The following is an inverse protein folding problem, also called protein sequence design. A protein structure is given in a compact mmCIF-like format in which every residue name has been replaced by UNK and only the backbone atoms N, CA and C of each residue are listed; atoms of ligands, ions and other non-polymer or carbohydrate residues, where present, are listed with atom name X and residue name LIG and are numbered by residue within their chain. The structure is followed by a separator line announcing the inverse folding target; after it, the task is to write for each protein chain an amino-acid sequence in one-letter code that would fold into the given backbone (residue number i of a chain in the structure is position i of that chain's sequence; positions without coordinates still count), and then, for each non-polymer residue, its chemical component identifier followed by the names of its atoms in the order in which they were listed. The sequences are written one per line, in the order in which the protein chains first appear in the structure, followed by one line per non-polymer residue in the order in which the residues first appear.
data_IF_320211762347
#
_entry.id   IF_320211762347
#
_cell.length_a   1.000
_cell.length_b   1.000
_cell.length_c   1.000
_cell.angle_alpha   90.00
_cell.angle_beta   90.00
_cell.angle_gamma   90.00
#
_symmetry.space_group_name_H-M   'P 1'
#
loop_
_entity.id
_entity.type
_entity.pdbx_description
1 polymer ?
#
# COMPACT_ATOMS: atom_id res chain seq x y z
N UNK A 1 23.79 -23.90 12.79
CA UNK A 1 23.15 -22.73 12.35
C UNK A 1 24.10 -21.68 12.01
N UNK A 2 23.91 -21.01 10.48
CA UNK A 2 24.37 -19.70 10.10
C UNK A 2 24.00 -18.58 10.99
N UNK A 3 25.18 -18.17 11.69
CA UNK A 3 24.70 -16.73 12.51
C UNK A 3 24.01 -15.71 11.59
N UNK A 4 24.52 -15.20 9.91
CA UNK A 4 23.80 -14.64 9.52
C UNK A 4 22.37 -14.71 9.12
N UNK A 5 22.17 -16.00 8.96
CA UNK A 5 20.84 -16.31 8.72
C UNK A 5 19.88 -15.94 10.09
N UNK A 6 20.13 -16.38 11.20
CA UNK A 6 19.47 -15.94 12.50
C UNK A 6 19.68 -14.61 12.39
N UNK A 7 20.28 -13.56 12.03
CA UNK A 7 20.04 -12.11 12.35
C UNK A 7 19.14 -11.62 11.21
N UNK A 8 19.26 -12.53 9.91
CA UNK A 8 18.36 -11.77 8.65
C UNK A 8 16.74 -12.33 9.24
N UNK A 9 16.69 -13.14 9.71
CA UNK A 9 15.35 -13.89 10.16
C UNK A 9 14.97 -13.16 11.44
N UNK A 10 15.63 -12.71 12.19
CA UNK A 10 15.05 -11.96 13.18
C UNK A 10 14.97 -10.44 12.84
N UNK A 11 15.61 -9.41 11.76
CA UNK A 11 15.22 -8.29 11.39
C UNK A 11 14.32 -8.19 10.47
N UNK A 12 13.75 -9.45 9.80
CA UNK A 12 12.58 -10.03 9.15
C UNK A 12 11.22 -9.97 9.88
N UNK A 13 11.66 -10.61 11.06
CA UNK A 13 10.36 -10.96 11.58
C UNK A 13 10.01 -9.33 12.66
N UNK A 14 11.15 -8.45 13.24
CA UNK A 14 11.00 -7.48 14.20
C UNK A 14 9.88 -6.39 12.98
N UNK A 15 10.52 -6.41 11.70
CA UNK A 15 10.10 -5.12 10.58
C UNK A 15 8.82 -5.83 10.75
N UNK A 16 8.61 -6.88 10.03
CA UNK A 16 6.85 -8.02 9.64
C UNK A 16 5.69 -7.69 11.20
N UNK A 17 6.44 -7.27 12.35
CA UNK A 17 5.38 -7.05 13.73
C UNK A 17 5.71 -5.92 13.76
N UNK A 18 6.41 -4.76 13.45
CA UNK A 18 6.30 -3.34 13.23
C UNK A 18 5.30 -2.67 12.17
N UNK A 19 4.39 -1.66 13.00
CA UNK A 19 3.26 -1.54 12.24
C UNK A 19 3.44 -0.73 11.00
N UNK A 20 4.36 -0.27 10.47
CA UNK A 20 4.96 0.92 9.82
C UNK A 20 4.20 0.54 8.42
N UNK A 21 3.33 1.45 7.86
CA UNK A 21 2.36 1.26 7.40
C UNK A 21 3.26 1.41 5.87
N UNK A 22 4.43 1.57 5.62
CA UNK A 22 4.99 2.45 4.61
C UNK A 22 6.49 1.56 4.04
N UNK A 23 6.70 0.81 5.00
CA UNK A 23 7.55 -0.53 4.58
C UNK A 23 6.89 -1.62 4.83
N UNK A 24 7.16 -2.93 3.82
CA UNK A 24 7.00 -4.45 4.00
C UNK A 24 8.07 -5.06 3.52
N UNK A 25 8.42 -6.02 4.35
CA UNK A 25 9.59 -6.72 3.72
C UNK A 25 9.10 -8.50 3.48
N UNK A 26 9.09 -8.95 2.26
CA UNK A 26 8.82 -10.58 2.27
C UNK A 26 9.74 -11.62 1.98
N UNK A 27 10.61 -12.43 2.30
CA UNK A 27 11.29 -13.60 1.32
C UNK A 27 10.90 -14.83 1.55
N UNK A 28 11.36 -15.89 0.42
CA UNK A 28 10.94 -17.34 0.87
C UNK A 28 11.52 -17.98 1.59
N UNK A 29 10.49 -19.20 2.17
CA UNK A 29 11.53 -20.01 3.38
C UNK A 29 12.60 -20.57 2.68
N UNK A 30 12.71 -21.02 1.52
CA UNK A 30 13.51 -21.17 0.54
C UNK A 30 15.07 -20.62 0.82
N UNK A 31 14.97 -19.67 0.22
CA UNK A 31 15.96 -18.06 0.35
C UNK A 31 15.47 -16.89 1.27
N UNK A 32 16.09 -17.65 2.19
CA UNK A 32 15.88 -15.88 3.19
C UNK A 32 17.28 -15.44 3.40
N UNK A 33 17.95 -15.18 2.63
CA UNK A 33 19.16 -14.04 1.56
C UNK A 33 18.71 -13.39 1.09
N UNK A 34 17.71 -13.75 -0.10
CA UNK A 34 16.96 -12.40 -1.33
C UNK A 34 15.57 -12.45 -0.87
N UNK A 35 15.90 -10.99 -0.01
CA UNK A 35 14.57 -10.45 0.47
C UNK A 35 14.03 -9.16 -0.38
N UNK A 36 13.07 -8.91 -0.94
CA UNK A 36 12.02 -8.28 -1.68
C UNK A 36 11.56 -7.14 -0.17
N UNK A 37 11.18 -5.75 -0.74
CA UNK A 37 10.64 -5.28 0.45
C UNK A 37 10.25 -4.15 -0.66
N UNK A 38 9.02 -3.52 -0.26
CA UNK A 38 8.58 -2.58 -0.70
C UNK A 38 8.54 -1.27 0.16
N UNK A 39 8.95 0.09 -0.27
CA UNK A 39 8.76 1.16 0.16
C UNK A 39 7.87 2.05 -0.49
N UNK A 40 6.78 2.65 0.26
CA UNK A 40 5.62 3.29 0.09
C UNK A 40 6.27 5.13 0.31
N UNK A 41 6.04 5.97 -1.24
CA UNK A 41 6.38 7.22 -0.92
C UNK A 41 5.79 8.31 0.13
N UNK A 42 6.43 8.79 0.77
CA UNK A 42 6.25 9.63 2.04
C UNK A 42 5.24 10.84 1.30
N UNK A 43 4.03 10.99 2.30
CA UNK A 43 3.38 12.48 2.11
C UNK A 43 3.91 13.85 1.79
N UNK A 44 3.40 14.55 0.93
CA UNK A 44 3.72 15.62 0.56
C UNK A 44 5.04 16.02 -0.03
N UNK A 45 5.50 14.49 -0.76
CA UNK A 45 6.37 14.34 -1.80
C UNK A 45 6.23 13.87 -3.30
N UNK A 46 6.86 14.56 -4.40
CA UNK A 46 6.50 13.79 -5.33
C UNK A 46 6.70 12.35 -5.54
N UNK A 47 6.57 11.39 -4.74
CA UNK A 47 6.80 10.15 -4.20
C UNK A 47 5.76 9.73 -3.98
N UNK A 48 4.53 10.24 -3.37
CA UNK A 48 3.79 10.12 -2.45
C UNK A 48 2.49 8.91 -2.55
N UNK A 49 2.40 8.26 -1.60
CA UNK A 49 1.70 6.93 -1.96
C UNK A 49 2.14 5.92 -3.05
N UNK A 50 3.34 6.33 -4.21
CA UNK A 50 4.30 5.44 -4.72
C UNK A 50 4.66 4.16 -3.81
N UNK A 51 4.74 2.95 -4.83
CA UNK A 51 4.61 1.99 -4.46
C UNK A 51 6.37 1.85 -5.01
N UNK A 52 7.47 1.85 -4.25
CA UNK A 52 9.12 1.06 -4.69
C UNK A 52 9.33 0.30 -4.16
N UNK A 53 9.35 -0.85 -4.73
CA UNK A 53 9.90 -1.95 -4.38
C UNK A 53 11.48 -2.20 -4.71
N UNK A 54 12.49 -3.16 -4.04
CA UNK A 54 13.56 -2.70 -3.78
C UNK A 54 13.40 -4.54 -3.95
N UNK A 55 14.65 -5.05 -4.85
CA UNK A 55 14.32 -6.74 -4.84
C UNK A 55 15.11 -7.32 -5.92
N UNK A 56 14.63 -8.39 -6.51
CA UNK A 56 15.59 -9.39 -7.61
C UNK A 56 14.47 -8.91 -8.99
N UNK A 57 14.96 -8.57 -10.31
CA UNK A 57 14.26 -8.46 -11.02
C UNK A 57 14.09 -9.93 -12.22
N UNK A 58 14.87 -10.59 -11.71
CA UNK A 58 14.72 -11.77 -12.67
C UNK A 58 15.30 -13.26 -11.75
N UNK A 59 14.17 -13.96 -12.18
CA UNK A 59 14.59 -15.24 -11.45
C UNK A 59 16.06 -16.07 -11.88
N UNK A 60 17.49 -15.49 -12.65
CA UNK A 60 18.55 -15.31 -12.73
C UNK A 60 20.01 -14.66 -13.08
N UNK A 61 19.49 -14.02 -12.23
CA UNK A 61 20.60 -12.91 -12.00
C UNK A 61 20.74 -11.98 -10.93
N UNK A 62 21.88 -11.70 -10.35
CA UNK A 62 21.97 -11.59 -9.10
C UNK A 62 21.74 -10.16 -8.56
N UNK A 63 21.16 -9.42 -8.64
CA UNK A 63 20.90 -8.23 -8.23
C UNK A 63 19.87 -7.84 -7.84
N UNK A 64 19.35 -8.03 -6.13
CA UNK A 64 18.10 -7.79 -5.50
C UNK A 64 18.69 -7.24 -4.12
N UNK A 65 18.04 -7.13 -3.39
CA UNK A 65 18.44 -6.90 -1.92
C UNK A 65 18.60 -8.71 -1.33
N UNK A 66 20.48 -8.58 -1.41
CA UNK A 66 20.86 -9.59 -1.45
C UNK A 66 22.09 -9.94 -0.22
N UNK A 67 21.54 -10.76 0.87
CA UNK A 67 22.48 -10.77 2.02
C UNK A 67 23.72 -11.60 2.04
N UNK A 68 24.54 -11.29 1.59
CA UNK A 68 25.99 -12.01 1.04
C UNK A 68 26.19 -12.97 2.47
N UNK A 69 27.17 -14.25 2.57
CA UNK A 69 27.55 -14.93 3.98
C UNK A 69 28.42 -13.96 4.71
N UNK A 70 28.97 -13.14 4.21
CA UNK A 70 29.42 -11.79 5.04
C UNK A 70 28.89 -10.98 5.82
N UNK A 71 27.34 -11.08 5.52
CA UNK A 71 26.69 -10.20 6.50
C UNK A 71 26.60 -11.01 8.14
N UNK A 72 26.44 -9.67 9.03
CA UNK A 72 26.62 -8.51 9.04
C UNK A 72 27.95 -7.94 9.12
N UNK A 73 28.74 -8.36 8.44
CA UNK A 73 30.04 -7.18 8.54
C UNK A 73 30.28 -6.71 7.20
N UNK A 74 29.51 -7.04 6.09
CA UNK A 74 29.61 -6.59 4.76
C UNK A 74 27.97 -6.22 4.64
N UNK A 75 27.57 -4.62 3.90
CA UNK A 75 26.48 -4.35 4.04
C UNK A 75 25.89 -5.19 2.80
N UNK A 76 24.38 -5.68 2.54
CA UNK A 76 23.80 -6.10 1.40
C UNK A 76 23.89 -5.47 0.23
N UNK A 77 23.83 -6.34 -1.27
CA UNK A 77 23.59 -5.68 -2.29
C UNK A 77 22.15 -5.25 -2.37
N UNK A 78 21.87 -3.75 -3.02
CA UNK A 78 20.56 -3.54 -2.93
C UNK A 78 20.03 -3.00 -4.97
N UNK A 79 19.23 -3.04 -5.48
CA UNK A 79 18.49 -2.62 -6.36
C UNK A 79 17.29 -2.65 -6.37
N UNK A 80 16.80 -1.26 -6.49
CA UNK A 80 15.76 -0.88 -7.17
C UNK A 80 14.99 -1.26 -8.20
N UNK A 81 14.04 -1.79 -8.25
CA UNK A 81 13.24 -2.76 -9.73
C UNK A 81 12.18 -1.63 -10.38
N UNK A 82 12.23 -0.98 -9.79
CA UNK A 82 10.72 -0.17 -9.88
C UNK A 82 11.90 1.15 -11.11
N UNK A 83 11.89 0.33 -12.04
CA UNK A 83 12.72 1.97 -12.72
C UNK A 83 12.42 1.70 -14.46
N UNK A 84 10.64 1.23 -14.48
CA UNK A 84 10.59 0.79 -16.09
C UNK A 84 11.43 0.55 -17.00
N UNK A 85 12.03 -0.56 -16.27
CA UNK A 85 12.53 -1.63 -17.02
C UNK A 85 14.25 -0.60 -17.93
N UNK A 86 14.43 -0.02 -17.04
CA UNK A 86 15.90 0.68 -17.24
C UNK A 86 15.78 2.51 -17.68
N UNK A 87 14.55 2.95 -17.66
CA UNK A 87 13.76 3.93 -18.44
C UNK A 87 13.51 5.24 -17.79
N UNK A 88 13.02 5.20 -16.46
CA UNK A 88 12.81 5.81 -15.35
C UNK A 88 14.08 6.49 -14.18
N UNK A 89 14.42 7.59 -13.92
CA UNK A 89 15.69 7.31 -13.06
C UNK A 89 14.57 8.04 -12.00
N UNK A 90 14.16 7.64 -11.12
CA UNK A 90 12.86 8.59 -9.92
C UNK A 90 13.65 9.23 -9.21
N UNK A 91 15.54 9.48 -8.56
CA UNK A 91 16.16 9.89 -7.90
C UNK A 91 17.13 9.67 -8.52
N UNK A 92 17.82 10.75 -7.84
CA UNK A 92 19.60 11.30 -8.98
C UNK A 92 20.28 10.42 -7.81
N UNK A 93 20.01 9.82 -6.33
CA UNK A 93 20.59 8.79 -5.84
C UNK A 93 20.04 6.89 -6.18
N UNK A 94 18.71 7.20 -7.19
CA UNK A 94 18.16 6.14 -7.74
C UNK A 94 18.24 5.75 -9.59
N UNK A 95 19.30 5.02 -9.51
CA UNK A 95 19.43 5.13 -10.95
C UNK A 95 18.49 4.51 -11.62
N UNK A 96 18.37 4.32 -12.97
CA UNK A 96 17.88 4.13 -14.03
C UNK A 96 18.02 2.44 -14.17
N UNK A 97 19.25 2.17 -13.61
CA UNK A 97 19.64 0.78 -13.97
C UNK A 97 19.10 -0.15 -12.28
N UNK A 98 18.93 0.59 -11.48
CA UNK A 98 17.90 0.05 -10.21
C UNK A 98 19.63 0.53 -9.32
N UNK A 99 20.12 0.76 -9.43
CA UNK A 99 21.67 1.10 -8.21
C UNK A 99 20.91 2.26 -7.30
N UNK A 100 21.25 2.30 -6.71
CA UNK A 100 20.85 2.82 -4.93
C UNK A 100 22.75 3.55 -4.02
N UNK A 101 22.53 4.80 -4.46
CA UNK A 101 23.95 5.42 -4.06
C UNK A 101 23.35 5.74 -2.84
N UNK A 102 23.90 5.21 -1.17
CA UNK A 102 24.06 5.38 -0.56
C UNK A 102 25.35 5.44 0.35
N UNK A 103 25.77 5.93 1.32
CA UNK A 103 26.76 6.07 2.09
C UNK A 103 26.77 4.42 3.02
N UNK A 104 25.99 4.39 3.48
CA UNK A 104 25.41 2.83 4.45
C UNK A 104 25.78 1.46 3.32
N UNK A 105 25.32 2.15 2.42
CA UNK A 105 26.08 1.12 1.17
C UNK A 105 27.23 1.08 0.64
N UNK A 106 28.00 1.62 0.99
CA UNK A 106 29.36 1.68 0.23
C UNK A 106 29.40 2.35 -1.45
N UNK A 107 28.07 2.68 -1.51
CA UNK A 107 27.86 3.10 -2.83
C UNK A 107 27.78 5.07 -3.14
N UNK A 108 28.08 5.45 -1.95
CA UNK A 108 28.20 7.25 -1.93
C UNK A 108 29.11 7.23 -0.89
N UNK A 109 29.90 8.59 -1.11
CA UNK A 109 30.17 9.62 -0.03
C UNK A 109 29.82 9.45 1.50
N UNK A 110 30.41 8.90 2.25
CA UNK A 110 30.12 9.04 3.70
C UNK A 110 31.00 9.85 4.38
N UNK A 111 30.80 10.61 5.52
CA UNK A 111 31.41 11.03 6.71
C UNK A 111 31.65 10.11 7.88
N UNK A 112 32.70 9.70 8.48
CA UNK A 112 33.61 8.85 9.50
C UNK A 112 32.07 8.52 10.52
N UNK A 113 31.85 7.32 10.28
CA UNK A 113 30.38 6.72 10.89
C UNK A 113 28.71 7.02 10.06
N UNK A 114 29.17 7.54 8.65
CA UNK A 114 27.67 7.45 7.87
C UNK A 114 27.82 6.08 7.33
N UNK A 115 29.32 5.48 7.06
CA UNK A 115 29.19 4.42 6.50
C UNK A 115 28.60 2.58 7.15
N UNK A 116 28.75 1.99 6.61
CA UNK A 116 28.23 0.65 7.26
C UNK A 116 29.08 0.13 8.36
N UNK A 117 28.40 -0.75 8.89
CA UNK A 117 28.26 -0.91 10.20
C UNK A 117 28.11 -2.11 10.95
N UNK A 118 28.38 -2.89 11.45
CA UNK A 118 27.44 -4.43 11.73
C UNK A 118 25.90 -4.17 12.70
N UNK A 119 26.10 -3.02 13.45
CA UNK A 119 24.74 -2.23 13.95
C UNK A 119 24.30 -2.02 13.31
N UNK A 120 24.04 -1.51 11.75
CA UNK A 120 22.72 -1.21 11.14
C UNK A 120 22.37 -2.72 10.96
N UNK A 121 21.10 -2.41 9.82
CA UNK A 121 20.49 -3.55 9.45
C UNK A 121 19.19 -3.26 8.36
N UNK A 122 18.54 -3.86 7.84
CA UNK A 122 17.72 -4.20 7.06
C UNK A 122 16.43 -2.95 7.26
N UNK A 123 16.06 -2.47 8.24
CA UNK A 123 15.14 -1.16 9.04
C UNK A 123 15.99 -0.25 8.57
N UNK A 124 17.75 0.15 8.91
CA UNK A 124 17.86 0.99 8.68
C UNK A 124 18.43 1.50 7.51
N UNK A 125 18.72 0.11 6.55
CA UNK A 125 18.97 0.30 4.90
C UNK A 125 17.30 0.80 4.20
N UNK A 126 16.33 0.59 4.53
CA UNK A 126 15.05 1.16 4.36
C UNK A 126 14.59 2.40 4.44
N UNK A 127 14.48 2.44 5.47
CA UNK A 127 14.51 3.93 5.87
C UNK A 127 15.37 5.18 5.39
N UNK A 128 16.44 4.86 5.18
CA UNK A 128 17.77 5.38 4.26
C UNK A 128 17.41 5.73 3.21
N UNK A 129 16.60 4.47 2.32
CA UNK A 129 15.78 4.37 0.86
C UNK A 129 14.86 5.70 0.83
N UNK A 130 13.93 5.57 2.17
CA UNK A 130 12.70 6.43 1.90
C UNK A 130 13.35 7.83 2.04
N UNK A 131 14.47 7.74 2.54
CA UNK A 131 14.59 9.10 3.24
C UNK A 131 14.98 9.78 1.38
N UNK A 132 15.51 9.23 0.62
CA UNK A 132 15.73 10.08 -0.71
C UNK A 132 14.54 10.16 -1.43
N UNK A 133 13.48 9.84 -0.79
CA UNK A 133 12.34 10.29 -1.93
C UNK A 133 11.60 11.56 -0.90
N UNK A 134 12.73 12.68 -0.98
CA UNK A 134 12.15 13.83 -0.38
C UNK A 134 11.17 14.32 -1.21
N UNK A 135 10.94 16.02 -0.44
CA UNK A 135 10.14 16.66 -1.08
C UNK A 135 10.76 18.00 -2.70
N UNK A 136 12.09 17.57 -2.32
CA UNK A 136 12.69 18.15 -3.47
C UNK A 136 14.05 17.46 -3.78
N UNK A 137 13.75 16.33 -4.57
CA UNK A 137 14.59 15.60 -4.85
C UNK A 137 15.84 15.95 -5.80
N UNK A 138 15.79 17.15 -6.36
CA UNK A 138 16.49 17.87 -7.08
C UNK A 138 17.54 18.19 -6.28
N UNK A 139 17.93 18.39 -4.80
CA UNK A 139 19.12 18.64 -4.04
C UNK A 139 19.44 17.87 -3.47
N UNK A 140 19.28 16.31 -4.07
CA UNK A 140 19.62 15.06 -4.02
C UNK A 140 21.07 14.51 -5.07
N UNK A 141 21.18 15.63 -6.17
CA UNK A 141 22.29 15.19 -7.34
C UNK A 141 23.16 16.36 -6.85
N UNK A 142 24.55 15.60 -6.45
CA UNK A 142 26.21 16.17 -6.19
C UNK A 142 26.15 17.67 -6.79
N UNK A 143 26.63 18.73 -6.48
CA UNK A 143 26.48 20.19 -6.70
C UNK A 143 25.33 21.26 -6.46
N UNK A 144 23.79 20.50 -6.23
CA UNK A 144 22.99 21.05 -5.88
C UNK A 144 22.08 20.96 -4.74
N UNK A 145 23.25 20.92 -4.17
CA UNK A 145 22.28 21.04 -2.46
C UNK A 145 21.72 22.36 -1.98
N UNK A 146 22.61 23.13 -2.09
CA UNK A 146 22.36 24.75 -2.05
C UNK A 146 21.81 25.30 -3.41
N UNK A 147 21.41 24.76 -4.19
CA UNK A 147 21.01 25.51 -5.68
C UNK A 147 19.70 26.22 -5.43
N UNK A 148 19.58 27.59 -5.47
CA UNK A 148 18.95 28.79 -5.13
C UNK A 148 18.57 30.13 -5.70
N UNK A 149 19.41 29.45 -7.28
CA UNK A 149 19.04 30.30 -8.48
C UNK A 149 17.30 30.35 -9.17
N UNK A 150 17.45 31.86 -9.55
CA UNK A 150 15.79 31.63 -10.24
C UNK A 150 15.60 30.61 -11.18
N UNK A 151 16.90 30.07 -12.13
CA UNK A 151 17.14 28.73 -13.06
C UNK A 151 16.65 27.62 -11.87
N UNK A 152 17.42 27.45 -11.18
CA UNK A 152 17.00 26.05 -9.81
C UNK A 152 15.96 25.94 -9.63
N UNK A 153 15.48 27.02 -9.18
CA UNK A 153 14.09 27.24 -8.58
C UNK A 153 12.75 26.35 -9.89
N UNK A 154 13.15 26.90 -11.26
CA UNK A 154 12.13 26.48 -12.53
C UNK A 154 12.69 24.82 -12.35
N UNK A 155 13.99 24.29 -12.34
CA UNK A 155 14.40 22.97 -12.67
C UNK A 155 13.76 22.17 -11.88
N UNK A 156 14.03 22.29 -10.60
CA UNK A 156 13.54 22.18 -9.05
C UNK A 156 11.38 21.71 -9.14
N UNK A 157 10.80 22.53 -9.61
CA UNK A 157 10.02 22.78 -9.76
C UNK A 157 9.36 21.49 -11.38
N UNK A 158 10.34 21.60 -12.39
CA UNK A 158 10.10 20.64 -13.33
C UNK A 158 9.92 19.69 -13.06
N UNK A 159 11.51 19.52 -11.94
CA UNK A 159 11.81 17.92 -11.38
C UNK A 159 10.49 17.36 -10.14
N UNK A 160 10.18 18.14 -9.81
CA UNK A 160 9.18 17.42 -9.29
C UNK A 160 7.64 17.39 -10.09
N UNK A 161 7.52 18.24 -10.94
CA UNK A 161 6.08 17.63 -11.51
C UNK A 161 6.53 16.20 -12.64
N UNK A 162 7.48 16.37 -12.91
CA UNK A 162 7.95 15.12 -13.46
C UNK A 162 8.36 13.79 -12.92
N UNK A 163 8.63 13.89 -11.63
CA UNK A 163 8.87 12.39 -10.88
C UNK A 163 7.31 12.19 -10.12
N UNK A 164 6.61 12.98 -10.13
CA UNK A 164 5.19 12.98 -9.45
C UNK A 164 4.62 12.25 -10.80
N UNK A 165 4.36 13.06 -11.88
CA UNK A 165 4.01 11.87 -12.96
C UNK A 165 4.17 10.40 -13.00
N UNK A 166 5.64 10.32 -12.77
CA UNK A 166 5.99 8.92 -13.36
C UNK A 166 6.25 8.00 -12.08
N UNK A 167 5.88 8.40 -11.11
CA UNK A 167 5.39 7.66 -9.62
C UNK A 167 4.19 7.46 -9.70
N UNK A 168 2.99 8.61 -10.17
CA UNK A 168 1.59 8.22 -10.68
C UNK A 168 1.32 6.31 -11.93
N UNK A 169 2.43 6.70 -13.11
CA UNK A 169 2.32 6.09 -14.26
C UNK A 169 3.31 4.54 -14.02
N UNK A 170 3.83 4.54 -13.20
CA UNK A 170 5.01 3.42 -13.58
C UNK A 170 4.68 2.95 -12.06
N UNK A 171 5.30 3.73 -10.49
CA UNK A 171 4.96 2.79 -9.54
C UNK A 171 3.49 2.54 -8.99
N UNK A 172 2.88 3.36 -9.25
CA UNK A 172 0.83 2.38 -8.97
C UNK A 172 0.29 2.04 -10.52
N UNK A 173 0.32 2.57 -11.44
CA UNK A 173 -0.53 2.42 -12.31
C UNK A 173 0.02 1.16 -12.92
N UNK A 174 0.62 1.20 -13.32
CA UNK A 174 2.18 0.03 -14.51
C UNK A 174 2.00 -0.75 -13.42
N UNK A 175 2.35 -1.07 -12.37
CA UNK A 175 2.41 -2.02 -11.56
C UNK A 175 0.71 -2.83 -11.10
N UNK A 176 -0.04 -2.00 -10.55
CA UNK A 176 -1.44 -2.57 -10.27
C UNK A 176 -2.18 -2.84 -12.00
N UNK A 177 -1.77 -2.46 -13.02
CA UNK A 177 -2.01 -2.73 -13.91
C UNK A 177 -1.51 -4.30 -14.61
N UNK A 178 -0.65 -4.83 -13.91
CA UNK A 178 0.38 -6.20 -13.87
C UNK A 178 -0.03 -7.12 -13.09
N UNK A 179 -0.59 -6.37 -11.91
CA UNK A 179 -1.22 -7.52 -11.20
C UNK A 179 -2.96 -7.74 -11.38
N UNK A 180 -3.47 -6.93 -11.97
CA UNK A 180 -4.38 -6.79 -12.39
C UNK A 180 -4.88 -7.79 -14.34
N UNK A 181 -3.28 -7.78 -14.99
CA UNK A 181 -4.34 -8.06 -16.59
C UNK A 181 -4.61 -7.13 -17.20
N UNK A 182 -4.45 -5.85 -16.93
CA UNK A 182 -5.09 -4.69 -17.67
C UNK A 182 -3.86 -4.23 -18.52
N UNK A 183 -4.45 -3.80 -19.30
CA UNK A 183 -3.47 -3.10 -21.06
C UNK A 183 -3.95 -1.70 -20.67
N UNK A 184 -2.83 -1.14 -20.69
CA UNK A 184 -2.97 0.46 -21.00
C UNK A 184 -4.08 0.77 -21.89
N UNK A 185 -4.38 0.12 -23.24
CA UNK A 185 -5.61 0.06 -24.22
C UNK A 185 -6.77 -0.17 -23.36
N UNK A 186 -7.00 -0.73 -22.20
CA UNK A 186 -8.56 -1.53 -21.71
C UNK A 186 -9.18 -2.80 -22.13
N UNK A 187 -8.05 -3.61 -22.89
CA UNK A 187 -8.33 -4.58 -23.33
C UNK A 187 -7.57 -5.97 -22.57
N UNK A 188 -8.49 -6.18 -21.73
CA UNK A 188 -8.08 -7.64 -20.92
C UNK A 188 -7.16 -8.58 -21.98
N UNK A 189 -6.02 -8.45 -21.30
CA UNK A 189 -4.93 -9.53 -22.27
C UNK A 189 -5.31 -10.80 -21.35
N UNK A 190 -6.24 -11.99 -21.93
CA UNK A 190 -5.83 -12.79 -21.65
C UNK A 190 -4.95 -13.51 -21.03
N UNK A 191 -4.71 -13.37 -20.03
CA UNK A 191 -3.72 -14.64 -19.27
C UNK A 191 -4.66 -15.63 -19.00
N UNK A 192 -4.07 -16.55 -19.88
CA UNK A 192 -4.75 -18.46 -19.97
C UNK A 192 -4.64 -18.50 -18.65
N UNK A 193 -5.59 -18.55 -17.53
CA UNK A 193 -6.04 -19.68 -16.62
C UNK A 193 -5.19 -20.98 -16.97
N UNK A 194 -4.40 -21.57 -16.53
CA UNK A 194 -3.54 -22.44 -17.12
C UNK A 194 -5.05 -23.28 -16.37
N UNK A 195 -4.99 -24.58 -16.27
CA UNK A 195 -5.92 -26.20 -15.52
C UNK A 195 -5.47 -25.67 -13.98
N UNK A 196 -6.00 -25.81 -13.32
CA UNK A 196 -5.98 -25.77 -11.96
C UNK A 196 -5.82 -27.33 -11.88
N UNK A 197 -3.89 -27.16 -11.78
CA UNK A 197 -3.22 -28.23 -11.74
C UNK A 197 -3.31 -28.85 -10.20
N UNK A 198 -3.26 -29.84 -9.92
CA UNK A 198 -3.42 -30.59 -8.64
C UNK A 198 -2.22 -30.15 -7.83
N UNK A 199 -2.17 -29.06 -6.80
CA UNK A 199 -0.82 -28.76 -5.92
C UNK A 199 0.11 -29.57 -5.69
N UNK A 200 0.10 -30.82 -6.04
CA UNK A 200 1.49 -31.68 -5.73
C UNK A 200 2.78 -31.67 -6.16
N UNK A 201 2.29 -31.11 -7.52
CA UNK A 201 3.78 -31.26 -8.53
C UNK A 201 4.20 -29.86 -8.90
N UNK A 202 3.76 -28.84 -8.40
CA UNK A 202 4.44 -27.27 -9.37
C UNK A 202 5.71 -27.09 -8.18
N UNK A 203 6.76 -27.05 -8.99
CA UNK A 203 8.15 -26.70 -8.08
C UNK A 203 7.34 -25.46 -7.82
N UNK A 204 7.59 -24.96 -6.80
CA UNK A 204 7.63 -23.83 -6.32
C UNK A 204 8.76 -22.64 -6.16
N UNK A 205 9.96 -23.01 -6.65
CA UNK A 205 10.74 -21.90 -7.47
C UNK A 205 10.00 -21.32 -9.04
N UNK A 206 9.50 -21.90 -9.35
CA UNK A 206 8.75 -21.32 -10.69
C UNK A 206 7.34 -20.50 -10.65
N UNK A 207 6.75 -20.59 -9.43
CA UNK A 207 5.54 -19.86 -9.28
C UNK A 207 6.27 -18.02 -9.22
N UNK A 208 5.76 -16.99 -9.77
CA UNK A 208 5.89 -15.61 -9.48
C UNK A 208 6.03 -15.49 -8.25
N UNK A 209 7.03 -14.93 -7.18
CA UNK A 209 6.75 -14.23 -5.98
C UNK A 209 6.59 -12.97 -6.24
N UNK A 210 5.29 -12.87 -5.85
CA UNK A 210 4.23 -11.28 -5.69
C UNK A 210 4.00 -10.66 -4.70
N UNK A 211 4.83 -10.89 -3.60
CA UNK A 211 4.52 -11.16 -1.70
C UNK A 211 3.69 -9.47 -1.24
N UNK A 212 4.04 -8.41 -2.51
CA UNK A 212 3.02 -7.56 -1.88
C UNK A 212 1.76 -7.11 -3.05
N UNK A 213 1.50 -8.00 -3.77
CA UNK A 213 0.20 -7.89 -4.82
C UNK A 213 -1.23 -7.84 -4.16
N UNK A 214 -1.23 -8.51 -3.04
CA UNK A 214 -2.53 -7.75 -2.16
C UNK A 214 -2.57 -5.92 -1.29
N UNK A 215 -1.56 -6.22 -0.70
CA UNK A 215 -0.86 -5.25 0.09
C UNK A 215 -1.00 -4.10 -0.74
N UNK A 216 -0.62 -3.73 -1.65
CA UNK A 216 -0.54 -2.72 -2.95
C UNK A 216 -2.18 -2.51 -3.33
N UNK A 217 -2.94 -3.72 -3.73
CA UNK A 217 -4.61 -3.15 -3.78
C UNK A 217 -5.10 -2.81 -2.88
N UNK A 218 -4.67 -2.78 -1.77
CA UNK A 218 -5.60 -2.63 -0.24
C UNK A 218 -4.55 -0.83 -0.35
N UNK A 219 -3.85 -0.67 -0.46
CA UNK A 219 -3.27 0.65 -0.09
C UNK A 219 -3.58 1.45 -1.39
N UNK A 220 -3.71 1.25 -2.20
CA UNK A 220 -4.46 1.72 -3.67
C UNK A 220 -5.91 2.24 -3.74
N UNK A 221 -6.48 1.62 -2.94
CA UNK A 221 -8.07 1.46 -2.40
C UNK A 221 -8.06 2.83 -1.19
N UNK A 222 -6.94 2.45 -0.58
CA UNK A 222 -6.88 4.01 0.91
C UNK A 222 -6.34 5.18 0.16
N UNK A 223 -5.62 5.24 -0.67
CA UNK A 223 -5.06 6.68 -1.70
C UNK A 223 -6.19 6.83 -2.92
N UNK A 224 -6.53 6.10 -3.29
CA UNK A 224 -7.24 6.69 -4.25
C UNK A 224 -7.67 7.71 -4.41
N UNK A 225 -8.36 8.77 -3.61
CA UNK A 225 -8.77 10.43 -3.60
C UNK A 225 -7.17 10.92 -3.83
N UNK A 226 -6.58 10.64 -2.72
CA UNK A 226 -5.16 11.36 -2.79
C UNK A 226 -4.45 11.19 -4.29
N UNK A 227 -4.40 9.88 -5.12
CA UNK A 227 -3.95 10.47 -6.29
C UNK A 227 -4.37 10.84 -7.43
N UNK A 228 -6.01 11.29 -7.29
CA UNK A 228 -7.08 11.62 -8.09
C UNK A 228 -6.80 12.92 -7.68
N UNK A 229 -6.36 13.43 -6.83
CA UNK A 229 -5.78 15.21 -6.06
C UNK A 229 -4.77 15.32 -6.61
N UNK A 230 -3.62 14.58 -6.75
CA UNK A 230 -2.39 14.25 -7.37
C UNK A 230 -2.23 14.82 -8.75
N UNK A 231 -3.35 13.93 -9.63
CA UNK A 231 -3.90 13.78 -10.76
C UNK A 231 -4.23 15.61 -11.36
N UNK A 232 -5.70 15.53 -10.53
CA UNK A 232 -6.05 17.35 -10.57
C UNK A 232 -4.65 18.30 -10.22
N UNK A 233 -3.98 18.36 -9.13
CA UNK A 233 -2.94 19.37 -9.26
C UNK A 233 -1.60 19.50 -10.78
N UNK A 234 -1.50 18.28 -10.82
CA UNK A 234 -0.53 17.97 -12.17
C UNK A 234 -1.27 18.10 -13.75
N UNK A 235 -2.98 18.42 -13.49
CA UNK A 235 -3.32 18.78 -14.77
C UNK A 235 -3.46 20.59 -14.42
N UNK A 236 -3.09 21.24 -13.44
CA UNK A 236 -3.29 22.18 -13.04
C UNK A 236 -1.89 23.05 -13.62
N UNK A 237 -0.65 22.22 -13.53
CA UNK A 237 0.83 22.54 -13.51
C UNK A 237 1.09 22.50 -14.43
N UNK A 238 0.37 21.44 -15.55
CA UNK A 238 1.12 21.50 -16.97
C UNK A 238 -0.26 21.04 -18.05
N UNK A 239 0.59 20.79 -19.18
CA UNK A 239 -0.56 20.36 -20.68
C UNK A 239 -0.11 19.39 -20.52
N UNK A 240 -0.99 18.53 -21.54
CA UNK A 240 -1.43 16.89 -21.74
C UNK A 240 0.04 17.01 -23.15
N UNK A 241 0.46 16.31 -23.55
CA UNK A 241 1.48 16.34 -24.44
C UNK A 241 3.09 16.88 -24.12
N UNK A 242 2.95 17.88 -23.13
CA UNK A 242 4.42 18.57 -23.00
C UNK A 242 5.40 17.42 -22.52
N UNK A 243 6.19 17.93 -23.26
CA UNK A 243 7.49 16.70 -23.34
C UNK A 243 8.16 17.36 -21.52
N UNK A 244 8.69 16.31 -20.93
CA UNK A 244 9.61 16.43 -19.81
C UNK A 244 10.50 17.56 -20.03
N UNK A 245 10.89 18.55 -19.33
CA UNK A 245 12.12 19.23 -18.75
C UNK A 245 13.16 18.32 -18.67
N UNK A 246 14.62 18.81 -19.81
CA UNK A 246 15.69 18.21 -19.37
C UNK A 246 16.62 18.83 -17.75
N UNK A 247 17.01 18.19 -17.09
CA UNK A 247 17.46 18.69 -15.91
C UNK A 247 19.21 18.84 -16.14
N UNK A 248 19.68 20.19 -16.16
CA UNK A 248 20.91 20.39 -15.75
C UNK A 248 22.68 19.08 -16.21
N UNK A 249 21.93 18.13 -15.17
CA UNK A 249 22.96 16.92 -14.49
C UNK A 249 21.86 15.39 -15.53
N UNK A 250 21.04 15.44 -16.34
CA UNK A 250 20.63 14.66 -17.21
C UNK A 250 21.31 14.63 -18.65
N UNK A 251 22.10 12.97 -18.74
CA UNK A 251 23.02 13.29 -20.01
C UNK A 251 22.29 12.23 -21.34
N UNK A 252 21.86 12.59 -22.19
CA UNK A 252 21.78 11.80 -23.04
C UNK A 252 22.13 10.65 -22.95
N UNK A 253 20.81 9.64 -23.09
CA UNK A 253 21.52 8.27 -23.76
C UNK A 253 21.99 7.30 -22.55
N UNK A 254 22.33 8.24 -21.43
CA UNK A 254 22.49 7.73 -20.48
C UNK A 254 21.89 8.77 -18.94
N UNK A 255 21.19 7.53 -18.77
CA UNK A 255 20.50 7.73 -17.28
C UNK A 255 19.57 9.35 -17.19
N UNK A 256 18.97 9.42 -18.56
CA UNK A 256 17.84 10.69 -18.98
C UNK A 256 16.77 9.97 -18.25
N UNK A 257 15.69 10.75 -18.16
CA UNK A 257 14.39 10.79 -18.24
C UNK A 257 13.67 11.23 -18.86
N UNK A 258 13.62 10.92 -20.01
CA UNK A 258 12.59 11.14 -21.22
C UNK A 258 10.87 10.82 -21.22
N UNK A 259 9.83 11.46 -21.63
CA UNK A 259 8.49 11.45 -21.40
C UNK A 259 7.86 12.90 -21.58
N UNK A 260 6.43 12.36 -21.86
CA UNK A 260 5.68 13.40 -21.68
C UNK A 260 4.54 13.04 -20.56
N UNK A 261 4.26 14.74 -19.82
CA UNK A 261 2.82 14.57 -19.39
C UNK A 261 1.46 14.36 -19.89
N UNK A 262 0.64 13.31 -19.38
CA UNK A 262 -0.82 12.75 -19.81
C UNK A 262 -1.14 12.34 -18.68
N UNK A 263 -1.81 13.25 -17.76
CA UNK A 263 -2.85 13.46 -16.51
C UNK A 263 -3.97 13.01 -16.68
N UNK A 264 -4.79 13.15 -18.48
CA UNK A 264 -5.91 12.65 -18.40
C UNK A 264 -6.02 11.36 -18.47
N UNK A 265 -5.27 10.93 -19.28
CA UNK A 265 -4.92 9.12 -19.45
C UNK A 265 -4.63 8.47 -18.04
N UNK A 266 -3.55 9.23 -17.44
CA UNK A 266 -3.04 8.40 -15.60
C UNK A 266 -5.04 8.38 -14.73
N UNK A 267 -5.70 9.21 -15.04
CA UNK A 267 -6.68 9.69 -14.44
C UNK A 267 -7.96 8.44 -14.98
N UNK A 268 -8.11 7.96 -16.07
CA UNK A 268 -8.86 7.20 -16.49
C UNK A 268 -8.21 5.85 -16.54
N UNK A 269 -6.85 5.69 -16.17
CA UNK A 269 -5.98 4.47 -15.74
C UNK A 269 -6.68 4.19 -14.41
N UNK A 270 -6.27 4.90 -13.45
CA UNK A 270 -6.76 4.49 -11.87
C UNK A 270 -8.33 4.32 -12.14
N UNK A 271 -9.27 4.78 -12.34
CA UNK A 271 -10.47 4.39 -12.68
C UNK A 271 -10.58 2.94 -13.14
N UNK A 272 -10.14 2.60 -13.84
CA UNK A 272 -10.00 1.06 -14.43
C UNK A 272 -9.41 0.03 -13.49
N UNK A 273 -8.37 0.46 -12.57
CA UNK A 273 -7.85 -0.14 -11.80
C UNK A 273 -8.86 -0.17 -10.95
N UNK A 274 -9.58 0.94 -9.94
CA UNK A 274 -10.47 1.13 -9.43
C UNK A 274 -11.53 0.36 -9.62
N UNK A 275 -12.31 0.30 -10.37
CA UNK A 275 -13.17 -0.70 -10.98
C UNK A 275 -13.14 -2.08 -10.85
N UNK A 276 -11.96 -2.66 -11.43
CA UNK A 276 -11.08 -4.16 -11.40
C UNK A 276 -10.95 -4.65 -9.92
N UNK A 277 -10.17 -3.64 -9.32
CA UNK A 277 -10.72 -4.06 -7.73
C UNK A 277 -11.87 -3.92 -7.00
N UNK A 278 -12.77 -3.23 -7.51
CA UNK A 278 -14.40 -3.32 -6.88
C UNK A 278 -14.96 -4.44 -7.00
N UNK A 279 -14.71 -5.48 -8.28
CA UNK A 279 -15.18 -6.51 -8.53
C UNK A 279 -14.47 -7.19 -7.89
N UNK A 280 -13.76 -7.46 -7.59
CA UNK A 280 -12.80 -8.82 -6.38
C UNK A 280 -13.85 -9.09 -5.48
N UNK A 281 -14.36 -8.55 -4.36
CA UNK A 281 -15.31 -8.63 -3.55
C UNK A 281 -17.31 -10.03 -3.92
N UNK A 282 -17.32 -9.32 -5.49
CA UNK A 282 -18.32 -10.45 -6.08
C UNK A 282 -17.80 -11.52 -5.98
N UNK A 283 -16.88 -11.61 -6.79
CA UNK A 283 -16.09 -12.50 -7.46
C UNK A 283 -15.58 -13.63 -6.41
N UNK A 284 -14.83 -13.46 -5.39
CA UNK A 284 -14.40 -13.67 -4.33
C UNK A 284 -15.84 -14.65 -3.44
N UNK A 285 -17.52 -13.75 -3.58
CA UNK A 285 -18.61 -14.35 -3.10
C UNK A 285 -19.06 -15.11 -4.00
N UNK A 286 -18.68 -15.57 -5.44
CA UNK A 286 -18.69 -16.72 -6.04
C UNK A 286 -18.20 -18.02 -5.44
N UNK A 287 -16.67 -17.67 -5.78
CA UNK A 287 -15.66 -18.66 -5.87
C UNK A 287 -16.24 -19.11 -4.18
N UNK A 288 -16.42 -18.11 -3.07
CA UNK A 288 -16.67 -19.22 -1.80
C UNK A 288 -17.78 -20.05 -1.54
N UNK A 289 -18.46 -19.49 -2.75
CA UNK A 289 -19.97 -21.04 -2.60
C UNK A 289 -19.15 -21.83 -3.60
N UNK A 290 -18.71 -22.12 -4.03
CA UNK A 290 -18.00 -23.50 -4.67
C UNK A 290 -17.34 -24.09 -3.64
N UNK A 291 -16.27 -23.00 -3.07
CA UNK A 291 -15.15 -23.71 -2.04
C UNK A 291 -16.44 -24.30 -1.02
N UNK A 292 -17.31 -23.75 -0.11
CA UNK A 292 -18.39 -24.23 0.44
C UNK A 292 -18.64 -25.55 0.51
N UNK A 293 -19.18 -25.70 -1.07
CA UNK A 293 -19.26 -27.14 -1.57
C UNK A 293 -18.49 -28.19 -1.47
N UNK A 294 -17.54 -27.74 -1.82
CA UNK A 294 -16.01 -28.68 -2.16
C UNK A 294 -15.63 -28.45 -0.39
N UNK A 295 -16.35 -27.84 0.79
CA UNK A 295 -15.45 -28.25 1.77
C UNK A 295 -14.03 -27.45 2.52
N UNK A 296 -13.22 -26.99 1.48
CA UNK A 296 -12.22 -26.80 1.51
C UNK A 296 -11.96 -25.87 2.76
N UNK A 297 -10.45 -25.88 2.80
CA UNK A 297 -9.74 -26.22 4.53
C UNK A 297 -10.12 -24.42 4.95
N UNK A 298 -10.21 -23.72 3.84
CA UNK A 298 -10.19 -22.13 4.28
C UNK A 298 -11.68 -22.33 4.71
N UNK A 299 -13.22 -22.50 4.07
CA UNK A 299 -14.36 -22.63 4.05
C UNK A 299 -15.06 -23.25 5.14
N UNK A 300 -13.86 -23.93 5.73
CA UNK A 300 -14.43 -24.64 6.91
C UNK A 300 -14.14 -23.72 8.27
N UNK A 301 -13.13 -23.40 8.01
CA UNK A 301 -12.01 -22.67 8.82
C UNK A 301 -13.00 -21.01 9.40
N UNK A 302 -13.21 -20.58 8.37
CA UNK A 302 -14.16 -19.19 8.00
C UNK A 302 -15.76 -19.74 8.91
N UNK A 303 -15.69 -20.43 8.07
CA UNK A 303 -17.60 -21.10 9.12
C UNK A 303 -17.33 -21.56 11.07
N UNK A 304 -16.20 -22.02 11.53
CA UNK A 304 -15.82 -22.03 12.72
C UNK A 304 -15.61 -20.57 13.09
N UNK A 305 -14.59 -19.85 12.27
CA UNK A 305 -14.39 -18.17 12.84
C UNK A 305 -15.49 -17.90 13.49
N UNK A 306 -16.58 -17.94 12.40
CA UNK A 306 -17.70 -17.17 12.12
C UNK A 306 -19.06 -17.25 13.68
N UNK A 307 -18.89 -19.26 13.61
CA UNK A 307 -19.70 -19.66 15.02
C UNK A 307 -19.13 -19.00 16.16
N UNK A 308 -17.39 -18.88 16.32
CA UNK A 308 -17.17 -18.30 17.52
C UNK A 308 -17.18 -16.68 17.78
N UNK A 309 -17.30 -15.85 16.72
CA UNK A 309 -17.62 -14.76 16.87
C UNK A 309 -18.98 -14.01 16.96
N UNK A 310 -20.25 -14.97 16.66
CA UNK A 310 -21.60 -14.58 17.03
C UNK A 310 -21.49 -15.23 18.37
N UNK A 311 -20.71 -16.49 18.90
CA UNK A 311 -20.88 -16.86 20.13
C UNK A 311 -20.33 -15.63 21.57
N UNK A 312 -19.33 -15.17 21.10
CA UNK A 312 -18.56 -14.07 21.51
C UNK A 312 -19.31 -12.96 21.70
N UNK A 313 -20.17 -12.19 20.35
CA UNK A 313 -20.66 -11.24 20.61
C UNK A 313 -22.01 -11.21 21.24
N UNK A 314 -22.70 -12.15 21.46
CA UNK A 314 -23.58 -12.75 22.05
C UNK A 314 -23.79 -12.07 23.60
N UNK A 315 -22.17 -12.32 24.03
CA UNK A 315 -21.57 -12.42 25.30
C UNK A 315 -21.00 -10.70 25.76
N UNK A 316 -20.82 -10.00 25.40
CA UNK A 316 -20.70 -8.62 24.98
C UNK A 316 -21.56 -7.85 25.67
N UNK A 317 -21.03 -6.83 26.64
CA UNK A 317 -21.81 -5.82 26.98
C UNK A 317 -22.77 -5.03 25.95
N UNK A 318 -22.02 -4.99 24.97
CA UNK A 318 -22.67 -4.28 23.46
C UNK A 318 -22.90 -5.80 22.43
N UNK A 319 -23.80 -5.54 22.06
CA UNK A 319 -23.84 -7.37 21.16
C UNK A 319 -24.07 -6.80 19.86
N UNK A 320 -23.08 -6.98 19.09
CA UNK A 320 -22.70 -6.19 17.95
C UNK A 320 -23.46 -7.82 17.01
N UNK A 321 -24.45 -7.42 16.27
CA UNK A 321 -24.81 -8.27 15.37
C UNK A 321 -23.96 -9.35 14.11
N UNK A 322 -23.57 -10.20 13.90
CA UNK A 322 -22.84 -10.73 12.81
C UNK A 322 -23.56 -11.73 12.29
N UNK A 323 -23.79 -11.67 11.02
CA UNK A 323 -24.41 -12.87 10.15
C UNK A 323 -23.80 -13.01 8.88
N UNK A 324 -23.95 -14.33 7.95
CA UNK A 324 -23.64 -14.83 6.75
C UNK A 324 -24.42 -14.13 5.41
N UNK A 325 -24.12 -13.56 4.52
CA UNK A 325 -24.97 -12.96 3.66
C UNK A 325 -24.74 -14.52 2.70
N UNK A 326 -26.55 -14.54 2.43
CA UNK A 326 -26.80 -16.08 1.79
C UNK A 326 -26.35 -17.32 2.63
N UNK A 327 -25.57 -17.18 3.75
CA UNK A 327 -24.91 -18.49 4.03
C UNK A 327 -23.09 -18.64 4.03
N UNK A 328 -22.91 -17.30 3.14
CA UNK A 328 -21.86 -17.97 2.50
C UNK A 328 -20.48 -17.88 3.34
N UNK A 329 -19.88 -18.87 4.35
CA UNK A 329 -18.67 -18.42 5.07
C UNK A 329 -17.49 -17.08 4.49
N UNK A 330 -17.23 -16.91 3.43
CA UNK A 330 -16.87 -16.02 2.70
C UNK A 330 -17.59 -14.58 2.56
N UNK A 331 -18.27 -14.46 2.91
CA UNK A 331 -19.41 -13.39 2.95
C UNK A 331 -19.73 -12.39 4.17
N UNK A 332 -19.69 -12.25 5.08
CA UNK A 332 -19.72 -11.12 6.41
C UNK A 332 -20.17 -9.72 6.88
N UNK A 333 -21.66 -10.12 7.15
CA UNK A 333 -21.94 -8.60 7.38
C UNK A 333 -22.17 -8.28 9.17
N UNK A 334 -21.38 -7.15 9.44
CA UNK A 334 -21.26 -6.99 10.30
C UNK A 334 -22.25 -5.76 10.82
N UNK A 335 -23.05 -5.34 11.71
CA UNK A 335 -23.61 -4.42 12.55
C UNK A 335 -22.88 -3.89 13.15
N UNK A 336 -22.51 -3.16 13.55
CA UNK A 336 -21.87 -1.72 14.24
C UNK A 336 -22.53 -1.01 15.19
N UNK A 337 -23.07 -1.07 16.41
CA UNK A 337 -23.79 0.05 17.26
C UNK A 337 -23.15 0.94 17.81
N UNK A 338 -23.30 2.16 17.59
CA UNK A 338 -21.99 3.24 17.87
C UNK A 338 -22.21 2.90 19.43
N UNK A 339 -21.32 3.36 20.56
CA UNK A 339 -21.43 3.35 21.91
C UNK A 339 -22.11 4.09 22.38
N UNK A 340 -23.03 4.88 23.42
CA UNK A 340 -23.48 5.14 23.89
C UNK A 340 -22.68 6.34 24.05
N UNK A 341 -22.64 7.69 24.71
CA UNK A 341 -21.82 8.73 25.59
C UNK A 341 -20.60 8.97 24.34
N UNK A 342 -20.63 8.40 23.38
CA UNK A 342 -19.31 8.74 21.89
C UNK A 342 -20.34 9.76 20.86
N UNK A 343 -19.49 10.12 19.74
CA UNK A 343 -19.56 10.89 18.69
C UNK A 343 -20.53 9.85 17.70
N UNK A 344 -20.71 8.03 18.37
CA UNK A 344 -21.33 7.42 17.41
C UNK A 344 -22.80 6.41 17.98
N UNK A 345 -22.69 7.06 19.08
CA UNK A 345 -24.45 7.17 19.82
C UNK A 345 -25.38 7.46 19.17
N UNK A 346 -26.19 6.13 19.47
CA UNK A 346 -27.50 5.97 18.40
C UNK A 346 -27.28 5.50 17.30
N UNK A 347 -25.68 5.13 16.33
CA UNK A 347 -25.57 5.05 15.43
C UNK A 347 -25.32 3.43 14.86
N UNK A 348 -26.37 3.38 13.64
CA UNK A 348 -25.94 1.77 13.31
C UNK A 348 -25.45 1.79 12.07
N UNK A 349 -24.24 0.96 12.02
CA UNK A 349 -23.56 0.80 10.53
C UNK A 349 -23.75 -0.68 10.19
N UNK A 350 -23.66 -0.69 9.01
CA UNK A 350 -23.60 -2.03 8.43
C UNK A 350 -21.82 -2.52 7.49
N UNK A 351 -21.74 -3.13 8.20
CA UNK A 351 -19.60 -3.96 7.43
C UNK A 351 -20.16 -4.96 6.55
N UNK A 352 -19.89 -4.56 5.24
CA UNK A 352 -19.47 -5.80 4.80
C UNK A 352 -17.91 -6.41 4.60
N UNK A 353 -17.67 -7.30 5.01
CA UNK A 353 -16.37 -7.69 4.47
C UNK A 353 -16.27 -9.32 3.58
N UNK A 354 -15.36 -9.06 2.74
CA UNK A 354 -15.13 -10.42 1.98
C UNK A 354 -13.83 -10.94 1.98
N UNK A 355 -14.08 -12.31 1.88
CA UNK A 355 -12.84 -12.81 2.18
C UNK A 355 -12.50 -13.85 1.01
N UNK A 356 -11.29 -13.31 0.74
CA UNK A 356 -10.96 -14.42 -0.24
C UNK A 356 -10.82 -16.05 -0.32
N UNK A 357 -11.31 -16.93 -1.18
CA UNK A 357 -10.68 -18.22 -1.07
C UNK A 357 -8.89 -18.71 -0.78
N UNK A 358 -8.01 -17.73 -1.11
CA UNK A 358 -6.94 -17.70 -0.61
C UNK A 358 -6.77 -16.69 1.06
N UNK A 359 -7.50 -17.07 1.57
CA UNK A 359 -7.30 -16.25 2.90
C UNK A 359 -6.40 -16.81 3.97
N UNK A 360 -5.52 -16.58 4.49
CA UNK A 360 -5.77 -15.37 4.91
C UNK A 360 -3.62 -14.30 3.90
N UNK A 361 -3.54 -15.10 2.83
CA UNK A 361 -2.53 -14.47 1.71
C UNK A 361 -3.05 -13.26 1.35
N UNK A 362 -4.70 -13.35 1.18
CA UNK A 362 -5.54 -12.49 0.78
C UNK A 362 -6.46 -11.62 1.97
N UNK A 363 -5.77 -10.61 2.54
CA UNK A 363 -6.78 -9.60 3.35
C UNK A 363 -8.04 -9.83 3.02
N UNK A 364 -8.90 -9.68 3.64
CA UNK A 364 -10.50 -9.39 3.26
C UNK A 364 -10.68 -7.81 2.90
N UNK A 365 -11.64 -7.73 1.71
CA UNK A 365 -12.21 -6.07 1.44
C UNK A 365 -13.38 -5.82 2.14
N UNK A 366 -13.47 -4.59 3.13
CA UNK A 366 -14.00 -4.20 3.99
C UNK A 366 -14.48 -3.29 3.69
N UNK A 367 -16.06 -2.58 3.21
CA UNK A 367 -16.53 -1.74 3.08
C UNK A 367 -17.65 -1.43 4.12
N UNK A 368 -17.93 -0.27 4.46
CA UNK A 368 -19.03 0.15 4.69
C UNK A 368 -20.04 0.55 3.81
N UNK A 369 -21.26 -0.22 4.33
CA UNK A 369 -22.38 -0.18 2.98
C UNK A 369 -23.53 1.00 3.69
N UNK A 370 -23.56 1.27 4.96
CA UNK A 370 -23.79 2.69 5.57
C UNK A 370 -22.66 3.70 5.69
N UNK A 371 -23.45 4.78 5.13
CA UNK A 371 -22.24 6.20 5.20
C UNK A 371 -21.96 6.33 6.28
N UNK A 372 -20.74 6.99 6.30
CA UNK A 372 -20.42 7.81 7.25
C UNK A 372 -19.36 8.54 7.44
N UNK A 373 -19.30 9.71 7.81
CA UNK A 373 -18.27 10.60 7.90
C UNK A 373 -16.99 10.87 8.63
N UNK A 374 -15.96 9.63 8.22
CA UNK A 374 -15.25 9.57 9.08
C UNK A 374 -13.80 9.48 8.45
N UNK A 375 -12.02 10.00 8.96
CA UNK A 375 -10.87 9.77 8.79
C UNK A 375 -10.35 8.83 8.05
N UNK A 376 -11.26 7.62 8.78
CA UNK A 376 -10.44 6.48 8.46
C UNK A 376 -11.48 5.57 7.42
N UNK A 377 -12.57 6.40 7.14
CA UNK A 377 -13.41 5.43 6.32
C UNK A 377 -13.44 6.45 5.00
N UNK A 378 -12.85 5.96 3.48
CA UNK A 378 -13.34 6.64 2.77
C UNK A 378 -14.33 7.31 2.23
N UNK A 379 -14.90 7.78 1.12
CA UNK A 379 -16.26 8.57 0.79
C UNK A 379 -17.05 7.22 -0.08
N UNK A 380 -16.02 5.88 -0.55
CA UNK A 380 -16.99 4.74 -0.88
C UNK A 380 -17.50 3.89 -0.21
N UNK A 381 -16.91 3.99 1.38
CA UNK A 381 -16.92 3.21 2.03
C UNK A 381 -15.90 2.31 2.65
N UNK A 382 -14.72 1.97 1.67
CA UNK A 382 -13.53 1.80 2.35
C UNK A 382 -13.04 1.83 3.01
N UNK A 383 -12.88 0.43 4.20
CA UNK A 383 -12.34 0.85 5.47
C UNK A 383 -10.89 1.12 5.79
N UNK A 384 -10.24 1.85 6.62
CA UNK A 384 -8.76 1.70 6.69
C UNK A 384 -8.68 1.42 8.24
N UNK A 385 -7.66 0.30 8.14
CA UNK A 385 -7.61 -0.38 9.35
C UNK A 385 -6.45 -1.39 9.28
N UNK A 386 -5.92 -1.90 10.35
CA UNK A 386 -4.73 -2.69 10.25
C UNK A 386 -5.37 -4.25 11.46
N UNK A 387 -5.42 -4.93 11.18
CA UNK A 387 -5.43 -6.17 11.84
C UNK A 387 -3.82 -6.48 12.86
N UNK A 388 -4.45 -6.79 14.06
CA UNK A 388 -3.26 -7.26 15.01
C UNK A 388 -2.14 -7.99 13.89
N UNK A 389 -1.27 -7.69 13.44
CA UNK A 389 0.12 -8.52 12.74
C UNK A 389 0.40 -9.73 13.24
N UNK A 390 0.00 -10.21 14.28
CA UNK A 390 0.52 -11.95 14.81
C UNK A 390 -1.11 -12.83 14.63
N UNK A 391 -2.34 -12.09 14.25
CA UNK A 391 -3.34 -12.64 13.84
C UNK A 391 -4.32 -12.35 12.67
N UNK A 392 -3.46 -12.52 11.69
CA UNK A 392 -4.17 -12.03 10.45
C UNK A 392 -5.06 -13.06 9.84
N UNK A 393 -4.79 -14.17 10.57
CA UNK A 393 -5.81 -15.45 10.11
C UNK A 393 -7.48 -15.05 10.65
N UNK A 394 -6.97 -14.28 11.88
CA UNK A 394 -8.16 -14.35 12.96
C UNK A 394 -9.48 -13.46 12.58
N UNK A 395 -10.53 -13.48 12.13
CA UNK A 395 -11.04 -12.76 11.05
C UNK A 395 -11.77 -11.82 12.35
N UNK A 396 -12.20 -12.11 14.21
CA UNK A 396 -12.29 -11.34 15.19
C UNK A 396 -11.42 -10.60 15.58
N UNK A 397 -9.96 -10.95 14.89
CA UNK A 397 -9.12 -9.29 14.73
C UNK A 397 -9.07 -8.47 14.05
N UNK A 398 -9.76 -8.61 13.32
CA UNK A 398 -10.37 -7.76 12.25
C UNK A 398 -11.25 -7.11 12.24
N UNK A 399 -12.29 -7.35 12.70
CA UNK A 399 -13.75 -6.83 13.70
C UNK A 399 -13.23 -6.18 14.51
N UNK A 400 -12.43 -6.35 15.36
CA UNK A 400 -11.73 -5.62 16.55
C UNK A 400 -11.05 -4.66 16.27
N UNK A 401 -10.30 -4.36 15.39
CA UNK A 401 -9.72 -3.64 14.46
C UNK A 401 -10.61 -2.50 13.69
N UNK A 402 -11.32 -2.72 13.17
CA UNK A 402 -12.16 -1.93 12.74
C UNK A 402 -13.09 -1.59 13.62
N UNK A 403 -13.76 -1.39 14.68
CA UNK A 403 -14.02 -1.06 15.58
C UNK A 403 -13.27 0.33 16.55
N UNK A 404 -11.95 -0.48 16.56
CA UNK A 404 -11.19 0.51 17.48
C UNK A 404 -10.76 1.55 16.75
N UNK A 405 -10.92 1.38 15.32
CA UNK A 405 -10.80 2.80 14.33
C UNK A 405 -12.09 4.17 14.55
N UNK A 406 -13.05 3.06 14.68
CA UNK A 406 -14.12 4.08 14.95
C UNK A 406 -14.46 4.56 16.68
N UNK A 407 -13.65 4.09 17.51
CA UNK A 407 -14.01 4.44 18.65
C UNK A 407 -12.73 4.83 19.32
N UNK A 408 -11.88 5.52 18.38
CA UNK A 408 -10.29 6.49 18.63
C UNK A 408 -10.97 7.59 18.97
N UNK A 409 -10.82 8.11 20.04
CA UNK A 409 -11.86 9.70 20.41
C UNK A 409 -10.77 10.88 19.91
N UNK A 410 -9.15 10.00 20.04
CA UNK A 410 -8.13 11.56 19.87
C UNK A 410 -7.28 10.46 19.35
N UNK A 411 -7.35 10.36 17.87
CA UNK A 411 -6.35 9.65 16.78
C UNK A 411 -5.10 10.61 16.59
N UNK A 412 -3.94 9.53 16.63
CA UNK A 412 -2.19 10.38 16.18
C UNK A 412 -2.98 10.58 15.00
N UNK A 413 -2.12 11.84 14.61
CA UNK A 413 -2.46 11.91 13.34
C UNK A 413 -1.29 11.00 12.50
N UNK A 414 -1.30 10.40 11.38
CA UNK A 414 -0.84 9.55 10.87
C UNK A 414 -1.10 9.80 9.19
N UNK A 415 0.03 10.78 8.71
CA UNK A 415 -0.34 10.43 7.26
C UNK A 415 -0.81 9.27 6.24
N UNK A 416 0.10 8.01 6.52
CA UNK A 416 -0.39 6.87 6.10
C UNK A 416 -1.77 6.20 5.51
N UNK A 417 -2.70 7.25 6.99
CA UNK A 417 -4.13 6.50 6.87
C UNK A 417 -5.18 7.65 6.79
N UNK A 418 -4.34 8.56 5.91
CA UNK A 418 -5.43 9.60 4.74
C UNK A 418 -6.24 8.80 3.80
N UNK A 419 -7.34 8.67 4.19
CA UNK A 419 -8.08 7.84 3.23
C UNK A 419 -9.54 8.27 3.09
N UNK A 420 -9.48 9.54 3.40
CA UNK A 420 -10.85 10.76 3.26
C UNK A 420 -10.46 12.24 3.61
N UNK A 421 -9.34 12.61 2.47
CA UNK A 421 -8.60 13.99 2.65
C UNK A 421 -9.25 15.22 3.74
N UNK A 422 -10.63 15.42 3.13
CA UNK A 422 -11.63 15.94 3.39
C UNK A 422 -11.63 15.98 5.24
N UNK A 423 -12.12 14.40 5.37
CA UNK A 423 -12.59 14.29 6.81
C UNK A 423 -11.12 14.82 7.79
N UNK A 424 -9.94 14.20 6.89
CA UNK A 424 -8.54 14.48 8.08
C UNK A 424 -8.59 15.56 7.83
N UNK A 425 -8.62 16.56 6.87
CA UNK A 425 -8.54 18.44 7.18
C UNK A 425 -9.12 18.57 8.50
N UNK A 426 -10.42 18.11 8.34
CA UNK A 426 -11.21 19.21 9.09
C UNK A 426 -11.10 18.78 10.15
N UNK A 427 -10.07 17.56 10.46
CA UNK A 427 -10.11 17.16 12.33
C UNK A 427 -8.80 17.43 12.29
N UNK A 428 -7.67 17.89 11.87
CA UNK A 428 -6.13 18.15 12.09
C UNK A 428 -5.96 19.24 11.19
N UNK A 429 -6.83 19.70 10.26
CA UNK A 429 -6.21 21.50 9.97
C UNK A 429 -6.24 22.91 10.56
N UNK A 430 -6.08 22.35 11.92
CA UNK A 430 -5.55 23.55 12.73
C UNK A 430 -6.48 24.72 13.43
N UNK A 431 -7.62 24.49 13.36
CA UNK A 431 -8.80 25.92 14.03
C UNK A 431 -9.73 24.45 14.74
N UNK A 432 -9.76 24.76 15.62
CA UNK A 432 -10.72 24.68 16.79
C UNK A 432 -12.65 24.48 15.91
N UNK A 433 -12.42 25.73 15.07
CA UNK A 433 -13.94 25.52 14.08
C UNK A 433 -14.05 24.18 13.57
N UNK A 434 -12.63 24.03 12.91
CA UNK A 434 -12.75 22.64 12.01
C UNK A 434 -13.17 21.42 12.64
N UNK A 435 -12.63 20.84 13.57
CA UNK A 435 -13.12 20.23 14.24
C UNK A 435 -14.18 20.26 14.81
N UNK A 436 -14.80 21.56 15.08
CA UNK A 436 -16.64 21.60 15.44
C UNK A 436 -17.24 20.85 14.33
N UNK A 437 -16.70 21.51 13.05
CA UNK A 437 -17.61 21.19 11.87
C UNK A 437 -17.39 19.38 11.86
N UNK A 438 -16.43 19.00 11.61
CA UNK A 438 -15.92 17.46 11.78
C UNK A 438 -17.02 16.95 12.91
N UNK A 439 -17.35 17.20 14.03
CA UNK A 439 -18.03 16.47 14.94
C UNK A 439 -19.21 16.65 14.16
N UNK A 440 -19.46 17.88 13.98
CA UNK A 440 -21.25 18.51 13.41
C UNK A 440 -21.64 17.29 12.09
N UNK A 441 -21.02 17.05 11.11
CA UNK A 441 -20.93 16.41 9.96
C UNK A 441 -20.78 14.53 10.16
N UNK A 442 -19.71 14.02 11.42
CA UNK A 442 -20.08 12.96 11.71
C UNK A 442 -21.28 12.50 12.35
N UNK A 443 -21.73 13.48 13.07
CA UNK A 443 -23.05 13.10 14.00
C UNK A 443 -24.10 13.77 13.55
N UNK A 444 -24.38 14.17 12.12
CA UNK A 444 -25.09 14.13 10.67
C UNK A 444 -25.05 12.16 9.93
N UNK A 445 -23.91 12.07 9.65
CA UNK A 445 -23.96 10.75 9.14
C UNK A 445 -24.52 9.43 10.14
N UNK A 446 -24.09 9.99 11.39
CA UNK A 446 -24.59 8.79 12.06
C UNK A 446 -26.57 8.60 12.85
N UNK A 447 -26.58 10.09 12.49
CA UNK A 447 -28.23 10.41 12.61
C UNK A 447 -29.01 9.67 11.04
N UNK A 448 -28.25 9.75 10.01
CA UNK A 448 -28.30 8.99 8.62
C UNK A 448 -28.61 7.77 8.80
N UNK A 449 -27.18 7.24 9.57
CA UNK A 449 -27.04 5.74 9.61
C UNK A 449 -28.35 5.04 10.02
N UNK A 450 -29.16 5.47 10.94
CA UNK A 450 -30.51 5.01 10.72
C UNK A 450 -31.19 5.08 10.09
N UNK A 451 -31.69 6.01 9.08
CA UNK A 451 -32.74 5.67 7.86
C UNK A 451 -32.17 5.23 6.60
N UNK A 452 -30.57 5.17 6.37
CA UNK A 452 -30.34 4.27 5.25
C UNK A 452 -30.05 2.84 5.38
N UNK A 453 -30.25 2.82 6.70
CA UNK A 453 -30.14 1.03 7.28
C UNK A 453 -30.75 0.25 6.32
N UNK A 454 -30.26 -0.92 5.66
CA UNK A 454 -30.87 -1.72 4.63
C UNK A 454 -32.17 -2.31 5.67
N UNK A 455 -33.10 -2.92 5.02
CA UNK A 455 -34.68 -3.35 5.79
C UNK A 455 -33.85 -4.84 5.85
#
# INVERSE_FOLDING_TARGET
MDQSIIRISKELGDIQKNCDLSIAVACRDVDVRNVKALIMGPHETPYEFGFFEVGNPVPMADLGLIFMTDYPSKSPAVVCVTTNGGRCRFNPNVYSNGKVCLSILGTWRGERGEEWSSAQGLESILLSIQSLLSSNPYENEPGFEDANEESDKKAQKDYVQKIRHETLRISVIQRLEGYLGLSSSGSQQHSTVGPEVDDEDIDEATVPFEPFKDLCKRRFLWYFESYLAAVEKGKQETKPNLPFARMPFESPGNNSMDGKFNYPELERRLHAIKAAIDVEPLKWAEEGLDAKKRETTVAVNLQHQFEQVVEAFKRSDMPHDVFLDNENPFVWVVTYFGRPMTNLDGGLFRIKMNFSVRFPEEQPRVKFETKIFHHHIAADGTACYTPNPTKREDVRSHIEAIFSILEDDEPAYDPRKIVNPEATKMYWGGSADDKKKYNRRLRRSVQQSMEDFPE
#
